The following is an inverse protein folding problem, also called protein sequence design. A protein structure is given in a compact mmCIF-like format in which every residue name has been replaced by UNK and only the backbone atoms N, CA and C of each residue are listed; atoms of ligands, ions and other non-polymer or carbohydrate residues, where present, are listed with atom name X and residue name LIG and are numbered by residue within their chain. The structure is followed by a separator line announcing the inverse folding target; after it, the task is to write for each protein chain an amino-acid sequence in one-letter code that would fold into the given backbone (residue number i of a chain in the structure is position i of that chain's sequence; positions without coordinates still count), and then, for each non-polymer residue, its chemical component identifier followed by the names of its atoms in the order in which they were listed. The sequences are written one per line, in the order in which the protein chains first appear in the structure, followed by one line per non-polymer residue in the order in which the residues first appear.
data_IF_727652947621
#
_entry.id   IF_727652947621
#
_cell.length_a   1.000
_cell.length_b   1.000
_cell.length_c   1.000
_cell.angle_alpha   90.00
_cell.angle_beta   90.00
_cell.angle_gamma   90.00
#
_symmetry.space_group_name_H-M   'P 1'
#
loop_
_entity.id
_entity.type
_entity.pdbx_description
1 polymer ?
#
# COMPACT_ATOMS: atom_id res chain seq x y z
N UNK A 1 -22.39 6.05 -11.78
CA UNK A 1 -21.71 6.71 -11.39
C UNK A 1 -20.63 5.83 -10.57
N UNK A 2 -19.47 6.49 -11.27
CA UNK A 2 -17.85 6.16 -10.25
C UNK A 2 -18.09 6.76 -9.48
N UNK A 3 -18.15 6.23 -7.80
CA UNK A 3 -17.09 6.33 -6.40
C UNK A 3 -15.59 6.66 -6.62
N UNK A 4 -15.59 7.86 -6.02
CA UNK A 4 -13.76 8.59 -6.48
C UNK A 4 -13.08 7.72 -5.82
N UNK A 5 -11.58 7.74 -5.88
CA UNK A 5 -10.96 7.14 -5.53
C UNK A 5 -10.57 7.58 -3.90
N UNK A 6 -10.65 6.56 -3.18
CA UNK A 6 -10.04 7.21 -1.64
C UNK A 6 -8.41 7.10 -1.88
N UNK A 7 -7.72 8.52 -1.17
CA UNK A 7 -6.63 8.33 -0.81
C UNK A 7 -6.03 8.66 0.54
N UNK A 8 -5.26 8.14 1.13
CA UNK A 8 -4.46 7.98 2.43
C UNK A 8 -3.39 8.08 2.33
N UNK A 9 -3.04 9.02 3.29
CA UNK A 9 -1.41 9.13 4.02
C UNK A 9 -1.49 8.24 5.14
N UNK A 10 -0.52 7.57 5.85
CA UNK A 10 -0.25 6.93 7.26
C UNK A 10 1.27 7.66 7.58
N UNK A 11 1.13 8.43 8.13
CA UNK A 11 2.36 9.55 8.93
C UNK A 11 3.04 8.26 10.03
N UNK A 12 4.06 7.76 9.85
CA UNK A 12 4.67 7.15 11.11
C UNK A 12 5.21 7.99 12.72
N UNK A 13 4.66 7.78 13.72
CA UNK A 13 5.07 8.39 14.78
C UNK A 13 5.66 7.50 15.62
N UNK A 14 7.21 7.45 15.49
CA UNK A 14 7.95 6.60 16.38
C UNK A 14 8.05 5.18 16.16
N UNK A 15 6.83 4.66 15.80
CA UNK A 15 6.62 3.23 15.54
C UNK A 15 6.32 2.79 14.16
N UNK A 16 7.12 2.23 13.82
CA UNK A 16 6.84 1.86 12.48
C UNK A 16 6.39 0.60 12.08
N UNK A 17 6.43 -0.07 13.08
CA UNK A 17 5.39 -1.59 12.84
C UNK A 17 4.37 -1.25 13.26
N UNK A 18 3.69 -0.62 14.00
CA UNK A 18 2.64 -0.10 14.30
C UNK A 18 1.92 0.71 13.09
N UNK A 19 2.47 1.69 12.53
CA UNK A 19 2.29 2.51 10.97
C UNK A 19 2.33 1.23 9.89
N UNK A 20 3.27 0.48 9.78
CA UNK A 20 3.33 -0.52 8.88
C UNK A 20 1.51 -1.76 8.94
N UNK A 21 1.61 -1.70 10.18
CA UNK A 21 0.27 -3.13 10.34
C UNK A 21 -0.92 -1.75 10.35
N UNK A 22 -1.05 -0.55 10.70
CA UNK A 22 -1.85 0.28 10.65
C UNK A 22 -2.20 -0.05 8.76
N UNK A 23 -1.35 0.69 7.72
CA UNK A 23 -1.60 0.76 6.53
C UNK A 23 -1.96 -0.65 5.96
N UNK A 24 -1.39 -1.78 5.90
CA UNK A 24 -2.19 -3.17 5.51
C UNK A 24 -3.28 -3.69 6.57
N UNK A 25 -3.84 -3.23 7.50
CA UNK A 25 -5.05 -3.46 7.86
C UNK A 25 -5.92 -2.64 7.19
N UNK A 26 -5.74 -1.25 7.23
CA UNK A 26 -6.57 -0.44 6.67
C UNK A 26 -6.42 -0.69 4.35
N UNK A 27 -5.48 -1.28 4.40
CA UNK A 27 -5.57 -1.66 2.75
C UNK A 27 -6.57 -2.85 2.46
N UNK A 28 -6.03 -3.84 3.67
CA UNK A 28 -7.20 -4.90 3.46
C UNK A 28 -8.72 -4.74 3.80
N UNK A 29 -9.00 -3.71 4.72
CA UNK A 29 -10.27 -3.36 5.06
C UNK A 29 -11.02 -2.73 3.83
N UNK A 30 -10.26 -1.92 2.91
CA UNK A 30 -10.81 -1.65 2.11
C UNK A 30 -11.18 -2.25 0.97
N UNK A 31 -9.86 -3.56 0.97
CA UNK A 31 -10.09 -4.35 -0.45
C UNK A 31 -11.18 -5.02 0.15
N UNK A 32 -11.55 -5.22 1.28
CA UNK A 32 -12.64 -6.40 1.60
C UNK A 32 -14.02 -5.80 1.22
N UNK A 33 -14.33 -4.70 1.98
CA UNK A 33 -15.29 -3.58 1.30
C UNK A 33 -16.01 -3.78 -0.19
N UNK A 34 -14.68 -3.01 -0.83
CA UNK A 34 -15.03 -3.08 -2.59
C UNK A 34 -14.79 -4.55 -3.21
N UNK A 35 -14.55 -5.99 -2.68
CA UNK A 35 -14.55 -7.05 -3.01
C UNK A 35 -13.18 -7.09 -4.19
N UNK A 36 -12.18 -6.72 -3.94
CA UNK A 36 -10.55 -6.51 -4.78
C UNK A 36 -9.97 -7.35 -3.94
N UNK A 37 -8.67 -7.36 -4.84
CA UNK A 37 -7.26 -7.68 -4.59
C UNK A 37 -6.83 -6.43 -3.91
N UNK A 38 -5.69 -6.78 -2.93
CA UNK A 38 -4.66 -5.85 -2.38
C UNK A 38 -3.52 -6.27 -3.44
N UNK A 39 -2.80 -5.09 -3.50
CA UNK A 39 -1.33 -4.66 -3.92
C UNK A 39 -1.10 -3.94 -2.76
N UNK A 40 0.47 -4.91 -2.01
CA UNK A 40 1.48 -4.10 -1.43
C UNK A 40 2.72 -3.45 -2.47
N UNK A 41 3.00 -2.72 -2.64
CA UNK A 41 3.81 -2.04 -3.00
C UNK A 41 5.12 -1.37 -2.75
N UNK A 42 6.36 -2.04 -2.59
CA UNK A 42 7.69 -1.65 -2.60
C UNK A 42 8.41 -1.52 -3.14
N UNK A 43 9.55 -0.64 -2.98
CA UNK A 43 10.83 -0.37 -3.81
C UNK A 43 11.35 -1.08 -4.56
N UNK A 44 11.73 -2.13 -4.06
CA UNK A 44 12.87 -3.75 -4.07
C UNK A 44 11.99 -5.22 -3.38
N UNK A 45 11.66 -6.10 -4.16
CA UNK A 45 11.91 -7.39 -3.07
C UNK A 45 12.33 -7.18 -2.14
N UNK A 46 13.80 -6.98 -2.28
CA UNK A 46 14.94 -7.31 -0.63
C UNK A 46 14.36 -6.50 0.25
N UNK A 47 14.27 -5.15 -0.03
CA UNK A 47 13.22 -4.40 1.25
C UNK A 47 12.26 -4.99 1.58
N UNK A 48 11.67 -5.67 0.76
CA UNK A 48 10.13 -6.32 1.64
C UNK A 48 10.88 -7.84 2.57
N UNK A 49 11.73 -8.64 1.71
CA UNK A 49 12.29 -9.61 2.17
C UNK A 49 12.92 -9.39 3.27
N UNK A 50 13.81 -8.13 4.02
CA UNK A 50 14.64 -7.74 4.95
C UNK A 50 13.74 -6.74 6.09
N UNK A 51 12.46 -6.68 5.83
CA UNK A 51 11.44 -5.68 6.71
C UNK A 51 11.08 -6.72 7.77
N UNK A 52 11.43 -6.38 8.60
CA UNK A 52 10.92 -6.45 10.40
C UNK A 52 9.38 -6.02 10.33
N UNK A 53 9.36 -4.69 10.11
CA UNK A 53 8.08 -4.41 10.23
C UNK A 53 7.09 -4.74 9.24
N UNK A 54 7.47 -5.44 8.25
CA UNK A 54 6.34 -6.25 7.07
C UNK A 54 6.37 -7.13 7.82
N UNK A 55 7.04 -7.83 8.06
CA UNK A 55 7.03 -9.13 8.72
C UNK A 55 6.43 -9.11 10.17
N UNK A 56 6.24 -8.17 10.84
CA UNK A 56 5.68 -7.85 12.26
C UNK A 56 3.98 -7.60 11.94
N UNK A 57 4.07 -7.02 11.00
CA UNK A 57 1.98 -6.43 10.41
C UNK A 57 1.71 -7.58 9.82
N UNK A 58 1.94 -8.26 9.05
CA UNK A 58 1.26 -9.21 8.28
C UNK A 58 1.09 -10.94 9.02
N UNK A 59 2.73 -11.21 10.00
CA UNK A 59 2.83 -12.15 10.54
C UNK A 59 3.65 -13.24 10.09
N UNK A 60 4.43 -14.14 10.52
CA UNK A 60 5.32 -14.92 10.06
C UNK A 60 4.53 -15.94 9.14
N UNK A 61 3.71 -16.29 8.86
CA UNK A 61 3.50 -17.50 7.84
C UNK A 61 3.34 -16.46 6.52
N UNK A 62 1.95 -15.44 6.56
CA UNK A 62 2.23 -14.85 5.59
C UNK A 62 3.09 -14.27 5.06
N UNK A 63 3.57 -13.70 5.87
CA UNK A 63 5.62 -13.32 5.12
C UNK A 63 6.25 -13.84 4.39
N UNK A 64 6.18 -15.16 4.77
CA UNK A 64 7.04 -16.35 4.43
C UNK A 64 5.99 -17.06 3.11
N UNK A 65 4.97 -17.02 3.01
CA UNK A 65 3.92 -17.09 1.47
C UNK A 65 4.47 -16.02 0.45
N UNK A 66 4.16 -14.99 1.09
CA UNK A 66 4.63 -13.50 0.65
C UNK A 66 5.86 -13.59 -0.31
N UNK A 67 7.05 -13.64 0.57
CA UNK A 67 8.55 -13.78 0.08
C UNK A 67 8.63 -14.94 -1.06
N UNK A 68 8.01 -15.96 -1.00
CA UNK A 68 8.05 -17.31 -1.72
C UNK A 68 7.42 -16.62 -2.70
N UNK A 69 6.24 -17.03 -2.87
CA UNK A 69 5.05 -16.70 -4.12
C UNK A 69 4.85 -15.10 -4.91
N UNK A 70 5.13 -14.36 -3.87
CA UNK A 70 4.94 -12.79 -4.10
C UNK A 70 2.93 -12.52 -3.98
N UNK A 71 2.31 -13.68 -3.38
CA UNK A 71 0.97 -13.92 -3.37
C UNK A 71 0.73 -14.47 -2.04
N UNK A 72 -0.08 -13.96 -1.30
CA UNK A 72 -0.67 -14.94 -0.11
C UNK A 72 -2.50 -14.50 0.26
N UNK A 73 -3.13 -14.91 0.44
CA UNK A 73 -4.28 -14.51 1.03
C UNK A 73 -4.16 -14.31 2.41
N UNK A 74 -4.98 -12.89 3.06
CA UNK A 74 -5.03 -12.70 4.34
C UNK A 74 -6.51 -11.67 4.66
N UNK A 75 -7.43 -12.41 5.32
CA UNK A 75 -8.76 -11.93 5.59
C UNK A 75 -9.64 -12.13 4.62
N UNK A 76 -9.41 -12.99 4.05
CA UNK A 76 -9.96 -13.57 2.47
C UNK A 76 -10.11 -12.48 1.33
N UNK A 77 -8.73 -11.50 1.34
CA UNK A 77 -8.28 -10.62 0.65
C UNK A 77 -7.06 -11.46 -0.12
N UNK A 78 -7.26 -10.88 -1.97
CA UNK A 78 -5.89 -11.69 -2.05
C UNK A 78 -5.02 -10.76 -2.27
N UNK A 79 -3.67 -10.50 -1.33
CA UNK A 79 -2.59 -9.86 -1.73
C UNK A 79 -1.98 -10.14 -2.31
N UNK A 80 -1.26 -9.73 -3.09
CA UNK A 80 0.14 -9.30 -4.17
C UNK A 80 1.05 -8.13 -3.99
N UNK A 81 2.33 -8.95 -3.44
CA UNK A 81 3.79 -8.10 -3.55
C UNK A 81 4.35 -7.29 -4.93
N UNK A 82 4.38 -6.53 -5.04
CA UNK A 82 4.56 -6.21 -6.36
C UNK A 82 6.07 -4.75 -6.15
N UNK A 83 7.04 -4.87 -7.19
CA UNK A 83 7.68 -2.89 -7.04
C UNK A 83 6.99 -2.01 -7.95
N UNK A 84 7.10 -0.96 -7.40
CA UNK A 84 7.21 0.56 -7.72
C UNK A 84 7.13 -0.24 -9.16
N UNK A 85 8.32 -0.61 -9.90
CA UNK A 85 8.11 -1.23 -11.56
C UNK A 85 7.44 -1.82 -11.87
N UNK A 86 7.09 -2.81 -11.39
CA UNK A 86 5.83 -4.16 -11.57
C UNK A 86 4.71 -3.32 -11.69
N UNK A 87 4.25 -2.23 -10.49
CA UNK A 87 3.11 -1.75 -10.38
C UNK A 87 2.77 -1.15 -11.45
N UNK A 88 3.79 -0.07 -11.72
CA UNK A 88 3.37 0.60 -13.13
C UNK A 88 2.88 0.30 -14.50
N UNK A 89 3.53 -1.58 -14.25
CA UNK A 89 2.92 -1.89 -15.68
C UNK A 89 1.70 -2.56 -15.70
N UNK A 90 1.08 -2.38 -14.11
CA UNK A 90 -0.41 -2.91 -13.83
C UNK A 90 -1.26 -1.94 -14.97
N UNK A 91 -1.75 -3.18 -15.88
CA UNK A 91 -2.65 -1.97 -17.42
C UNK A 91 -3.89 -1.06 -16.63
N UNK A 92 -4.23 -0.49 -17.41
CA UNK A 92 -5.48 0.18 -17.00
C UNK A 92 -6.83 -0.32 -17.00
N UNK A 93 -6.90 -1.81 -16.62
CA UNK A 93 -8.28 -2.44 -16.54
C UNK A 93 -7.70 -3.02 -15.12
N UNK A 94 -6.87 -2.67 -14.39
CA UNK A 94 -6.89 -2.59 -12.86
C UNK A 94 -7.76 -2.54 -12.10
N UNK A 95 -8.62 -3.05 -11.10
CA UNK A 95 -9.29 -2.30 -10.35
C UNK A 95 -9.30 -2.84 -8.47
N UNK A 96 -8.92 -2.54 -7.61
CA UNK A 96 -7.98 -2.37 -6.34
C UNK A 96 -7.47 -1.73 -5.60
N UNK A 97 -7.42 -1.94 -4.91
CA UNK A 97 -6.46 -1.07 -3.43
C UNK A 97 -4.84 -1.69 -3.26
N UNK A 98 -4.38 -0.37 -3.42
CA UNK A 98 -3.46 -0.45 -3.34
C UNK A 98 -2.49 0.00 -2.07
N UNK A 99 -1.48 -0.60 -1.39
CA UNK A 99 -0.63 -0.10 0.00
C UNK A 99 0.78 -0.30 -0.18
N UNK A 100 0.88 1.84 -0.75
CA UNK A 100 2.64 1.89 -0.45
C UNK A 100 3.13 1.53 0.43
N UNK A 101 4.33 1.10 0.58
CA UNK A 101 5.60 0.54 1.48
C UNK A 101 6.48 1.49 1.42
N UNK A 102 6.48 2.74 2.40
CA UNK A 102 7.82 3.59 2.18
C UNK A 102 7.75 4.38 0.33
N UNK A 103 6.98 4.79 -0.15
CA UNK A 103 7.56 5.00 -1.20
C UNK A 103 8.21 6.62 -1.58
N UNK A 104 8.85 6.78 -3.02
CA UNK A 104 9.08 8.43 -2.89
C UNK A 104 7.74 8.39 -3.76
N UNK A 105 8.00 9.96 -3.24
CA UNK A 105 6.81 11.16 -3.75
C UNK A 105 6.81 10.45 -5.46
N UNK A 106 7.42 10.54 -6.34
CA UNK A 106 7.77 10.65 -7.94
C UNK A 106 7.17 9.33 -8.44
N UNK A 107 7.24 7.94 -7.30
CA UNK A 107 7.26 7.01 -8.10
C UNK A 107 5.13 6.96 -7.52
N UNK A 108 5.16 6.99 -6.48
CA UNK A 108 3.47 7.09 -6.37
C UNK A 108 2.57 7.98 -6.95
N UNK A 109 2.67 9.05 -7.25
CA UNK A 109 2.27 10.37 -8.60
C UNK A 109 2.40 9.38 -10.06
N UNK A 110 3.46 8.95 -10.08
CA UNK A 110 3.57 8.00 -11.90
C UNK A 110 2.65 7.06 -11.71
N UNK A 111 2.33 6.03 -10.85
CA UNK A 111 1.42 4.84 -10.54
C UNK A 111 0.09 5.57 -10.25
N UNK A 112 -0.42 5.87 -9.47
CA UNK A 112 -1.68 6.67 -9.55
C UNK A 112 -2.56 7.39 -10.18
N UNK A 113 -1.16 8.09 -11.35
CA UNK A 113 -1.94 8.66 -12.36
C UNK A 113 -1.74 7.73 -13.71
N UNK A 114 -1.58 6.87 -13.72
CA UNK A 114 -1.51 5.87 -14.56
C UNK A 114 -2.70 4.64 -14.68
N UNK A 115 -3.42 4.80 -13.08
CA UNK A 115 -4.40 3.52 -13.07
C UNK A 115 -5.42 4.61 -12.59
N UNK A 116 -6.61 4.60 -13.68
CA UNK A 116 -7.60 5.43 -13.50
C UNK A 116 -8.89 4.73 -12.67
N UNK A 117 -9.11 3.78 -12.09
CA UNK A 117 -9.48 2.74 -11.73
C UNK A 117 -9.12 2.07 -10.62
N UNK A 118 -8.96 2.60 -10.04
CA UNK A 118 -8.11 2.64 -8.17
C UNK A 118 -9.00 2.45 -7.43
N UNK A 119 -9.64 2.19 -6.66
CA UNK A 119 -10.57 1.93 -5.25
C UNK A 119 -9.80 2.85 -3.83
N UNK A 120 -8.65 2.37 -3.80
CA UNK A 120 -8.42 3.33 -3.00
C UNK A 120 -6.49 2.79 -2.58
N UNK A 121 -6.11 3.89 -2.34
CA UNK A 121 -4.39 4.23 -2.35
C UNK A 121 -4.21 4.58 -0.83
N UNK A 122 -3.09 3.90 0.16
CA UNK A 122 -2.85 3.87 0.81
C UNK A 122 -1.63 4.53 0.87
N UNK A 123 -0.72 5.43 1.32
CA UNK A 123 0.72 5.45 1.19
C UNK A 123 1.02 5.53 2.79
N UNK A 124 2.38 5.03 3.21
CA UNK A 124 2.78 4.95 4.36
C UNK A 124 4.33 5.62 4.25
N UNK A 125 4.27 6.70 5.09
CA UNK A 125 5.83 7.53 5.06
C UNK A 125 6.73 6.49 5.94
N UNK A 126 7.77 7.16 5.40
CA UNK A 126 8.85 6.75 5.68
C UNK A 126 9.81 7.90 6.58
N UNK A 127 9.54 8.91 6.19
CA UNK A 127 10.05 10.20 6.86
C UNK A 127 8.90 11.15 7.17
N UNK A 128 8.52 11.63 8.13
CA UNK A 128 7.62 12.49 8.29
C UNK A 128 7.26 13.50 6.85
N UNK A 129 5.97 13.99 6.60
CA UNK A 129 6.48 14.82 6.00
C UNK A 129 6.43 14.48 4.15
N UNK A 130 7.54 13.47 4.11
CA UNK A 130 7.97 13.24 2.17
C UNK A 130 7.06 12.95 1.77
N UNK A 131 5.84 12.88 1.65
CA UNK A 131 4.86 12.55 1.19
C UNK A 131 3.33 13.66 1.00
N UNK A 132 3.95 14.48 1.66
CA UNK A 132 2.84 15.99 2.25
C UNK A 132 2.01 16.28 0.81
N UNK A 133 3.20 17.33 0.13
CA UNK A 133 2.96 17.71 -1.01
C UNK A 133 1.90 16.33 -1.80
N UNK A 134 2.00 15.37 -2.38
CA UNK A 134 0.93 14.14 -2.87
C UNK A 134 0.24 14.21 -2.46
N UNK A 135 -0.09 14.31 -1.28
CA UNK A 135 -1.27 14.16 -0.52
C UNK A 135 -2.25 15.19 -0.13
N UNK A 136 -1.81 16.14 -0.50
CA UNK A 136 -2.57 17.77 -0.70
C UNK A 136 -2.60 17.90 -2.41
N UNK A 137 -2.26 17.08 -3.36
CA UNK A 137 -2.79 17.26 -4.64
C UNK A 137 -3.66 16.38 -5.03
N UNK A 138 -3.86 15.24 -3.94
CA UNK A 138 -5.15 14.14 -4.21
C UNK A 138 -5.85 14.42 -3.32
N UNK A 139 -5.95 15.42 -2.64
CA UNK A 139 -6.92 15.44 -1.47
C UNK A 139 -7.14 14.55 -0.29
N UNK A 140 -5.73 13.96 -0.10
CA UNK A 140 -5.87 12.47 0.92
C UNK A 140 -5.82 13.32 1.94
N UNK A 141 -6.39 12.21 2.72
CA UNK A 141 -6.52 12.02 4.49
C UNK A 141 -5.64 11.81 5.21
N UNK A 142 -4.98 12.45 5.91
CA UNK A 142 -3.86 11.72 6.61
C UNK A 142 -4.58 11.20 7.92
N UNK A 143 -3.94 10.03 8.11
CA UNK A 143 -3.67 9.33 9.33
C UNK A 143 -2.35 9.65 10.19
N UNK A 144 -2.80 10.04 11.12
CA UNK A 144 -1.77 10.25 12.44
C UNK A 144 -1.59 9.33 13.39
N UNK A 145 -0.59 8.31 13.70
CA UNK A 145 -1.15 7.46 14.83
C UNK A 145 -0.39 7.31 15.96
N UNK A 146 -1.01 8.14 17.43
CA UNK A 146 -1.21 8.30 18.84
C UNK A 146 -0.55 7.13 19.95
#
# INVERSE_FOLDING_TARGET
MRLPVKFYLIRPSGDNLKATKEAILRGLALAKEENKKLILVVSTFSQARDSSCLRGAIGVTAFAALNKNRRVMICSVDVHLMTTKSAAEIGLGFQGVVVFLWPQEKAIRAITSSIPKLKAVIALEWQPESLEDWRRDVNGTLITLE
#
